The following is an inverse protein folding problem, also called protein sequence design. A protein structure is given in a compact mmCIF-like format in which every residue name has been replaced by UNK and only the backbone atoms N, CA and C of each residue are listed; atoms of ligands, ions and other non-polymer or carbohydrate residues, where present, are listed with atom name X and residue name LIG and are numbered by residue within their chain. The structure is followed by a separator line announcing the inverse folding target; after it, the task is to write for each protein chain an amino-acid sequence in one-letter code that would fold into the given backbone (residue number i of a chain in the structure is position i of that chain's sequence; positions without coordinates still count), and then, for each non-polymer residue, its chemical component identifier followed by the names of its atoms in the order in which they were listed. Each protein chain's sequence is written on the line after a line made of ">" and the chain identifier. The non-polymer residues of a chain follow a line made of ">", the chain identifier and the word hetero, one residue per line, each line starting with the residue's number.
data_IF_694740672070
#
_entry.id   IF_694740672070
#
_cell.length_a   1.000
_cell.length_b   1.000
_cell.length_c   1.000
_cell.angle_alpha   90.00
_cell.angle_beta   90.00
_cell.angle_gamma   90.00
#
_symmetry.space_group_name_H-M   'P 1'
#
loop_
_entity.id
_entity.type
_entity.pdbx_description
1 polymer ?
#
# COMPACT_ATOMS: atom_id res chain seq x y z
N UNK A 1 16.06 -14.58 -4.93
CA UNK A 1 16.31 -14.03 -3.71
C UNK A 1 14.78 -13.45 -3.04
N UNK A 2 14.60 -14.09 -1.85
CA UNK A 2 13.54 -13.98 -1.11
C UNK A 2 13.29 -12.61 -0.53
N UNK A 3 12.51 -12.02 -0.66
CA UNK A 3 12.18 -10.94 0.06
C UNK A 3 11.89 -11.00 0.85
N UNK A 4 12.46 -10.30 2.50
CA UNK A 4 12.55 -10.64 3.43
C UNK A 4 11.66 -9.50 4.24
N UNK A 5 10.92 -9.90 5.03
CA UNK A 5 9.24 -8.86 5.30
C UNK A 5 9.27 -9.10 6.97
N UNK A 6 10.01 -7.87 7.82
CA UNK A 6 10.05 -8.00 9.28
C UNK A 6 8.97 -8.33 9.49
N UNK A 7 9.00 -9.81 10.35
CA UNK A 7 7.62 -10.25 11.26
C UNK A 7 7.26 -9.54 12.29
N UNK A 8 8.06 -8.45 12.96
CA UNK A 8 7.43 -7.79 14.10
C UNK A 8 6.70 -6.28 13.32
N UNK A 9 7.23 -6.24 12.15
CA UNK A 9 6.50 -5.35 11.02
C UNK A 9 4.80 -5.90 11.01
N UNK A 10 5.06 -7.16 10.46
CA UNK A 10 3.61 -7.81 10.24
C UNK A 10 2.63 -8.27 11.24
N UNK A 11 3.21 -8.12 12.31
CA UNK A 11 2.58 -8.09 13.92
C UNK A 11 2.16 -7.12 14.48
N UNK A 12 2.79 -6.00 13.75
CA UNK A 12 2.27 -4.81 14.27
C UNK A 12 1.20 -3.82 13.33
N UNK A 13 0.96 -4.44 12.07
CA UNK A 13 0.25 -4.21 11.60
C UNK A 13 -1.04 -5.12 10.81
N UNK A 14 -1.20 -5.98 11.78
CA UNK A 14 -2.10 -7.65 11.93
C UNK A 14 -3.78 -6.40 12.03
N UNK A 15 -3.81 -6.25 13.03
CA UNK A 15 -5.03 -5.71 13.62
C UNK A 15 -5.73 -4.45 12.73
N UNK A 16 -5.32 -4.14 11.45
CA UNK A 16 -5.14 -3.16 10.96
C UNK A 16 -5.72 -3.84 8.97
N UNK A 17 -5.59 -4.87 9.50
CA UNK A 17 -6.81 -5.05 7.93
C UNK A 17 -5.72 -5.35 6.46
N UNK A 18 -4.45 -5.78 6.59
CA UNK A 18 -3.40 -5.56 5.86
C UNK A 18 -3.81 -5.82 4.43
N UNK A 19 -3.71 -5.50 3.89
CA UNK A 19 -4.08 -6.32 1.81
C UNK A 19 -2.72 -5.79 1.03
N UNK A 20 -2.34 -6.96 0.27
CA UNK A 20 -1.49 -6.72 -0.74
C UNK A 20 -1.69 -5.96 -1.88
N UNK A 21 -1.21 -4.67 -2.32
CA UNK A 21 -1.53 -4.00 -3.25
C UNK A 21 0.04 -3.71 -3.84
N UNK A 22 0.10 -3.15 -5.13
CA UNK A 22 1.23 -3.25 -6.23
C UNK A 22 1.52 -4.12 -7.14
N UNK A 23 2.49 -3.88 -7.30
CA UNK A 23 3.44 -4.98 -8.21
C UNK A 23 3.65 -6.05 -8.17
N UNK A 24 3.69 -6.89 -6.49
CA UNK A 24 3.65 -8.04 -6.20
C UNK A 24 2.25 -8.56 -6.05
N UNK A 25 0.68 -7.84 -5.81
CA UNK A 25 -0.04 -8.26 -6.08
C UNK A 25 -0.90 -9.28 -7.15
N UNK A 26 0.17 -8.26 -8.42
CA UNK A 26 -0.65 -8.85 -9.68
C UNK A 26 0.22 -9.78 -10.55
N UNK A 27 1.00 -10.29 -9.52
CA UNK A 27 2.08 -11.56 -9.67
C UNK A 27 3.17 -11.84 -10.25
N UNK A 28 3.68 -10.03 -10.13
CA UNK A 28 4.92 -9.81 -11.21
C UNK A 28 6.14 -10.63 -10.18
N UNK A 29 7.19 -11.89 -11.18
CA UNK A 29 7.94 -11.83 -10.68
C UNK A 29 9.67 -10.81 -10.65
N UNK A 30 8.97 -9.59 -11.20
CA UNK A 30 10.09 -9.11 -10.78
C UNK A 30 10.42 -7.48 -9.92
N UNK A 31 8.57 -7.64 -9.19
CA UNK A 31 8.27 -6.84 -8.24
C UNK A 31 9.30 -6.67 -7.12
N UNK A 32 10.18 -5.64 -6.81
CA UNK A 32 11.49 -5.52 -6.09
C UNK A 32 10.84 -4.94 -4.30
N UNK A 33 9.36 -4.28 -4.49
CA UNK A 33 8.58 -3.85 -3.22
C UNK A 33 7.70 -4.83 -2.88
N UNK A 34 6.94 -4.90 -1.40
CA UNK A 34 5.95 -5.60 -1.11
C UNK A 34 5.14 -4.14 -0.51
N UNK A 35 4.43 -3.98 -1.28
CA UNK A 35 3.11 -3.12 -0.51
C UNK A 35 2.08 -3.49 -0.43
N UNK A 36 1.66 -3.03 1.22
CA UNK A 36 0.73 -3.36 1.62
C UNK A 36 -0.67 -2.16 2.29
N UNK A 37 -1.55 -2.25 1.93
CA UNK A 37 -2.70 -1.03 2.72
C UNK A 37 -3.30 -1.34 3.85
N UNK A 38 -2.73 -0.41 4.52
CA UNK A 38 -3.80 -0.71 6.05
C UNK A 38 -5.04 0.27 6.39
N UNK A 39 -5.68 -0.28 7.25
CA UNK A 39 -6.86 0.39 7.54
C UNK A 39 -6.69 0.93 9.01
N UNK A 40 -6.38 2.42 9.02
CA UNK A 40 -6.77 3.35 10.41
C UNK A 40 -7.48 4.06 10.59
N UNK A 41 -7.72 4.10 11.66
CA UNK A 41 -9.53 5.11 11.66
C UNK A 41 -8.34 6.61 12.45
N UNK A 42 -8.83 7.78 11.89
CA UNK A 42 -8.41 8.75 11.89
C UNK A 42 -7.69 9.16 12.80
N UNK A 43 -8.62 9.19 14.41
CA UNK A 43 -7.90 9.23 15.82
C UNK A 43 -6.79 8.41 15.86
N UNK A 44 -6.54 7.47 15.29
CA UNK A 44 -5.25 6.21 15.70
C UNK A 44 -4.24 6.66 14.50
N UNK A 45 -4.38 7.25 13.61
CA UNK A 45 -2.98 7.71 12.82
C UNK A 45 -1.79 8.14 13.32
N UNK A 46 -1.65 9.22 14.16
CA UNK A 46 -0.24 9.19 14.76
C UNK A 46 -0.05 8.46 15.49
N UNK A 47 -0.73 7.33 16.16
CA UNK A 47 -0.24 6.06 17.10
C UNK A 47 0.18 5.48 16.01
N UNK A 48 -0.47 4.50 14.80
CA UNK A 48 0.46 3.94 14.35
C UNK A 48 1.30 4.56 13.51
N UNK A 49 1.63 5.76 13.07
CA UNK A 49 2.79 6.03 12.38
C UNK A 49 4.01 6.16 13.46
N UNK A 50 3.52 6.76 14.53
CA UNK A 50 4.56 6.52 16.10
C UNK A 50 5.42 4.94 15.76
N UNK A 51 4.52 3.82 15.88
CA UNK A 51 4.56 2.40 15.86
C UNK A 51 5.60 2.00 14.87
N UNK A 52 5.12 2.22 13.66
CA UNK A 52 6.01 2.61 12.32
C UNK A 52 7.20 3.24 12.30
N UNK A 53 7.43 4.23 12.75
CA UNK A 53 8.50 5.05 13.31
C UNK A 53 9.43 3.98 14.17
N UNK A 54 9.16 3.53 15.41
CA UNK A 54 9.48 3.18 16.18
C UNK A 54 10.22 1.51 15.34
N UNK A 55 9.34 1.04 15.21
CA UNK A 55 10.00 -0.15 14.58
C UNK A 55 11.14 -0.16 13.20
N UNK A 56 11.45 1.52 12.56
CA UNK A 56 12.51 1.98 11.91
C UNK A 56 11.73 1.95 10.44
N UNK A 57 10.94 2.10 10.34
CA UNK A 57 10.20 2.85 8.91
C UNK A 57 10.53 3.90 8.93
N UNK A 58 10.54 4.64 7.36
CA UNK A 58 10.88 5.97 7.19
C UNK A 58 9.47 6.64 6.09
N UNK A 59 9.05 7.68 6.97
CA UNK A 59 7.82 8.22 6.34
C UNK A 59 8.04 8.32 4.52
N UNK A 60 7.77 8.34 3.50
CA UNK A 60 8.38 8.09 1.99
C UNK A 60 7.45 9.64 1.77
N UNK A 61 7.94 10.22 0.78
CA UNK A 61 7.46 11.08 0.39
C UNK A 61 6.74 10.74 -1.42
N UNK A 62 5.57 11.84 -1.44
CA UNK A 62 5.19 11.57 -2.28
C UNK A 62 5.39 11.16 -3.43
N UNK A 63 5.24 10.27 -4.72
CA UNK A 63 5.71 10.42 -5.97
C UNK A 63 4.72 10.95 -6.82
N UNK A 64 5.17 11.98 -7.48
CA UNK A 64 3.88 13.25 -8.10
C UNK A 64 3.03 12.45 -9.20
N UNK A 65 3.57 11.18 -10.01
CA UNK A 65 2.95 10.47 -10.78
C UNK A 65 2.05 9.31 -10.30
N UNK A 66 2.41 8.75 -9.22
CA UNK A 66 1.91 7.64 -8.43
C UNK A 66 1.19 8.31 -7.35
N UNK A 67 0.86 9.18 -6.91
CA UNK A 67 0.09 9.99 -5.86
C UNK A 67 -1.41 9.70 -5.95
N UNK A 68 -1.54 9.14 -4.64
CA UNK A 68 -3.20 8.79 -5.12
C UNK A 68 -3.58 9.60 -3.43
N UNK A 69 -4.45 10.08 -3.90
CA UNK A 69 -4.93 11.03 -2.62
C UNK A 69 -6.11 10.38 -1.63
N UNK A 70 -5.73 9.30 -1.65
CA UNK A 70 -6.53 8.80 -0.37
C UNK A 70 -5.76 7.61 0.36
N UNK A 71 -4.78 7.70 0.51
CA UNK A 71 -3.46 7.69 1.00
C UNK A 71 -3.36 8.55 1.89
N UNK A 72 -3.45 8.87 3.15
CA UNK A 72 -2.87 9.37 4.41
C UNK A 72 -1.17 9.74 4.45
N UNK A 73 -0.68 8.26 4.45
CA UNK A 73 1.10 8.14 4.08
C UNK A 73 1.03 7.09 4.25
N UNK A 74 2.86 6.64 3.43
CA UNK A 74 3.39 5.89 3.21
C UNK A 74 4.79 5.55 4.02
N UNK A 75 4.98 4.48 4.08
CA UNK A 75 6.11 4.39 5.54
C UNK A 75 6.84 2.78 4.99
N UNK A 76 8.33 3.26 4.76
CA UNK A 76 8.98 1.72 4.44
C UNK A 76 10.30 1.41 4.91
N UNK A 77 10.29 0.22 5.13
CA UNK A 77 11.61 -0.51 5.77
C UNK A 77 11.87 -1.80 4.96
N UNK A 78 13.18 -1.67 4.74
CA UNK A 78 13.41 -2.36 2.93
C UNK A 78 12.95 -2.59 2.37
N UNK A 79 12.18 -3.41 1.80
CA UNK A 79 11.12 -4.10 0.76
C UNK A 79 9.76 -3.81 1.09
N UNK A 80 9.11 -3.74 2.43
CA UNK A 80 8.11 -3.39 2.66
C UNK A 80 7.62 -2.14 2.92
N UNK A 81 6.80 -1.71 2.00
CA UNK A 81 6.31 -0.01 1.88
C UNK A 81 4.73 -0.63 2.56
N UNK A 82 4.29 0.15 3.69
CA UNK A 82 3.02 0.42 3.62
C UNK A 82 2.25 1.57 3.96
N UNK A 83 1.02 1.35 3.18
CA UNK A 83 0.34 2.51 2.98
C UNK A 83 -1.09 2.90 4.57
N UNK A 84 -1.17 3.72 4.82
CA UNK A 84 -2.02 3.91 5.99
C UNK A 84 -3.14 4.81 5.24
N UNK A 85 -4.61 4.32 5.19
CA UNK A 85 -5.76 5.08 4.83
C UNK A 85 -6.78 4.54 5.66
N UNK A 86 -7.72 6.02 6.22
CA UNK A 86 -8.62 6.14 6.94
C UNK A 86 -9.90 5.16 6.33
N UNK A 87 -10.87 4.57 6.67
CA UNK A 87 -11.86 3.31 6.47
C UNK A 87 -12.18 3.31 4.92
N UNK A 88 -13.11 4.89 4.81
CA UNK A 88 -14.01 5.22 3.64
C UNK A 88 -12.79 4.80 2.76
N UNK A 89 -11.32 5.62 2.43
CA UNK A 89 -10.72 5.17 1.77
C UNK A 89 -10.18 4.34 1.60
N UNK A 90 -9.65 3.62 2.63
CA UNK A 90 -9.46 1.88 2.47
C UNK A 90 -10.26 1.54 1.58
N UNK A 91 -11.81 1.18 1.86
CA UNK A 91 -12.36 0.56 0.66
C UNK A 91 -12.66 0.83 -0.28
N UNK A 92 -12.45 2.09 -0.75
CA UNK A 92 -12.36 2.75 -2.06
C UNK A 92 -11.39 2.17 -2.88
N UNK A 93 -9.99 2.06 -1.86
CA UNK A 93 -8.52 1.93 -2.75
C UNK A 93 -8.88 0.00 -2.99
N UNK A 94 -9.47 -0.80 -1.69
CA UNK A 94 -9.37 -2.15 -2.15
C UNK A 94 -10.54 -1.91 -3.15
N UNK A 95 -11.44 -1.65 -3.15
CA UNK A 95 -12.33 -2.14 -4.28
C UNK A 95 -12.49 -1.97 -5.60
N UNK A 96 -11.21 -0.70 -5.75
CA UNK A 96 -10.82 -0.60 -6.77
C UNK A 96 -9.72 -1.23 -7.82
N UNK A 97 -8.75 -1.78 -6.37
CA UNK A 97 -7.85 -2.65 -6.46
C UNK A 97 -8.37 -3.81 -7.35
N UNK A 98 -9.14 -4.45 -6.61
CA UNK A 98 -9.78 -5.68 -6.74
C UNK A 98 -10.41 -6.34 -8.03
N UNK A 99 -10.94 -4.77 -8.70
CA UNK A 99 -11.88 -4.67 -9.72
C UNK A 99 -10.47 -4.89 -11.29
N UNK A 100 -9.13 -3.79 -10.72
CA UNK A 100 -8.38 -3.73 -11.41
C UNK A 100 -7.91 -5.34 -12.05
N UNK A 101 -7.44 -5.99 -11.10
CA UNK A 101 -7.26 -7.38 -10.70
C UNK A 101 -8.40 -8.83 -10.97
N UNK A 102 -9.75 -8.20 -10.85
CA UNK A 102 -10.77 -9.14 -11.94
C UNK A 102 -10.51 -8.73 -13.54
N UNK A 103 -10.44 -8.14 -13.84
CA UNK A 103 -10.58 -7.73 -15.31
C UNK A 103 -9.30 -7.97 -15.73
N UNK A 104 -7.68 -8.25 -15.09
CA UNK A 104 -6.46 -8.02 -15.95
C UNK A 104 -6.13 -6.81 -16.75
N UNK A 105 -6.85 -5.58 -16.19
CA UNK A 105 -6.64 -4.07 -16.65
C UNK A 105 -5.18 -3.61 -16.11
N UNK A 106 -4.06 -4.15 -15.55
CA UNK A 106 -3.31 -4.14 -15.31
C UNK A 106 -1.74 -4.28 -16.57
N UNK A 107 -2.45 -5.52 -16.99
CA UNK A 107 -1.43 -5.67 -18.46
C UNK A 107 -1.45 -4.48 -19.41
N UNK A 108 -0.21 -4.78 -19.42
CA UNK A 108 0.74 -3.79 -20.61
C UNK A 108 0.51 -2.31 -20.16
N UNK A 109 0.35 -2.12 -18.78
CA UNK A 109 0.81 -0.76 -18.38
C UNK A 109 1.62 -0.18 -17.46
N UNK A 110 1.82 0.78 -17.87
CA UNK A 110 2.89 1.25 -16.99
C UNK A 110 2.57 1.60 -15.57
N UNK A 111 3.39 1.90 -14.49
CA UNK A 111 3.26 2.10 -12.94
C UNK A 111 2.00 3.51 -12.99
N UNK A 112 3.03 4.30 -13.67
CA UNK A 112 1.63 5.68 -13.81
C UNK A 112 0.60 5.46 -14.38
N UNK A 113 0.19 4.60 -15.44
CA UNK A 113 -0.83 4.27 -15.86
C UNK A 113 -1.66 3.35 -15.22
N UNK A 114 -0.93 2.75 -14.04
CA UNK A 114 -2.22 1.80 -13.09
C UNK A 114 -2.28 2.12 -12.25
N UNK A 115 -1.73 3.58 -11.53
CA UNK A 115 -2.37 4.32 -10.45
C UNK A 115 -3.39 5.28 -11.04
N UNK A 116 -3.44 5.57 -12.34
CA UNK A 116 -4.62 6.69 -12.92
C UNK A 116 -5.32 5.62 -12.64
N UNK A 117 -5.16 4.72 -13.50
CA UNK A 117 -6.70 3.46 -13.80
C UNK A 117 -7.10 3.46 -12.36
N UNK A 118 -6.26 3.17 -11.28
CA UNK A 118 -6.97 2.44 -9.74
C UNK A 118 -7.87 4.17 -9.31
N UNK A 119 -6.92 5.46 -9.92
CA UNK A 119 -8.09 6.42 -8.99
C UNK A 119 -9.01 6.92 -9.91
N UNK A 120 -9.12 6.20 -11.22
CA UNK A 120 -10.53 6.84 -11.94
C UNK A 120 -11.36 5.87 -11.50
N UNK A 121 -11.34 4.64 -10.74
CA UNK A 121 -12.01 3.41 -10.48
C UNK A 121 -12.39 3.96 -9.23
N UNK A 122 -11.99 4.80 -8.45
CA UNK A 122 -12.13 5.10 -6.84
C UNK A 122 -13.27 6.21 -6.97
#
# INVERSE_FOLDING_TARGET
>A
MKTCVPSQALEAIRPYKPVLIGSASYGSVYANDIDMLICVDAEKLEEVESQLSQLGFTRQVPDPETLDPRVHSAWKLEKLDIQLATPANYDSKVAAHREVLRKRLYKGLSKAARYALLCSLM
#
